data_IF_661546162761
#
_entry.id   IF_661546162761
#
_cell.length_a   1.000
_cell.length_b   1.000
_cell.length_c   1.000
_cell.angle_alpha   90.00
_cell.angle_beta   90.00
_cell.angle_gamma   90.00
#
_symmetry.space_group_name_H-M   'P 1'
#
loop_
_entity.id
_entity.type
_entity.pdbx_description
1 polymer ?
#
# COMPACT_ATOMS: atom_id res chain seq x y z
N UNK A 1 -7.56 -7.58 -8.06
CA UNK A 1 -7.45 -8.60 -7.32
C UNK A 1 -6.76 -7.39 -6.15
N UNK A 2 -8.13 -8.00 -4.71
CA UNK A 2 -8.09 -6.90 -3.20
C UNK A 2 -7.02 -7.78 -2.58
N UNK A 3 -5.55 -7.00 -2.25
CA UNK A 3 -4.73 -7.60 -1.35
C UNK A 3 -5.25 -7.43 -0.02
N UNK A 4 -4.92 -7.97 0.75
CA UNK A 4 -4.96 -8.43 1.89
C UNK A 4 -4.40 -8.36 2.91
N UNK A 5 -4.41 -7.88 4.37
CA UNK A 5 -3.17 -8.37 5.34
C UNK A 5 -2.85 -9.52 5.36
N UNK A 6 -3.06 -10.50 5.13
CA UNK A 6 -2.37 -11.94 4.73
C UNK A 6 -1.91 -12.09 3.37
N UNK A 7 -2.54 -11.55 2.48
CA UNK A 7 -2.14 -11.90 0.87
C UNK A 7 -2.07 -10.40 0.70
N UNK A 8 -0.81 -10.26 0.54
CA UNK A 8 0.32 -8.44 0.12
C UNK A 8 1.33 -9.12 -0.90
N UNK A 9 1.52 -8.34 -2.02
CA UNK A 9 2.82 -8.68 -2.80
C UNK A 9 4.03 -9.07 -2.00
N UNK A 10 4.92 -9.46 -2.43
CA UNK A 10 6.42 -9.33 -1.71
C UNK A 10 7.00 -8.31 -1.44
N UNK A 11 6.91 -7.09 -2.51
CA UNK A 11 6.76 -5.70 -1.71
C UNK A 11 7.00 -4.92 -0.76
N UNK A 12 5.84 -5.60 -0.30
CA UNK A 12 5.12 -4.73 1.08
C UNK A 12 5.74 -5.95 2.25
N UNK A 13 6.31 -7.45 2.01
CA UNK A 13 6.26 -8.14 3.14
C UNK A 13 7.48 -6.91 4.17
N UNK A 14 8.48 -6.63 3.70
CA UNK A 14 9.87 -5.71 4.01
C UNK A 14 9.10 -4.80 5.26
N UNK A 15 7.64 -3.91 5.23
CA UNK A 15 7.44 -2.78 5.59
C UNK A 15 6.55 -2.88 7.03
N UNK A 16 7.16 -2.31 7.98
CA UNK A 16 6.21 -1.77 9.07
C UNK A 16 4.71 -2.67 9.19
N UNK A 17 4.28 -2.90 10.09
CA UNK A 17 2.46 -3.43 10.07
C UNK A 17 1.89 -2.35 9.88
N UNK A 18 1.84 -1.25 10.06
CA UNK A 18 0.95 -0.31 10.46
C UNK A 18 1.27 0.56 8.75
N UNK A 19 2.28 0.44 8.28
CA UNK A 19 2.80 0.97 6.83
C UNK A 19 2.20 0.10 5.69
N UNK A 20 1.89 -1.00 6.01
CA UNK A 20 2.03 -2.11 4.91
C UNK A 20 0.25 -2.59 5.08
N UNK A 21 -0.05 -2.01 6.34
CA UNK A 21 -1.89 -2.18 6.31
C UNK A 21 -2.26 -0.83 5.60
N UNK A 22 -1.64 0.43 5.63
CA UNK A 22 -2.05 1.54 4.96
C UNK A 22 -1.52 1.46 3.08
N UNK A 23 -0.80 0.74 2.94
CA UNK A 23 -0.24 0.44 1.35
C UNK A 23 -1.40 -0.64 0.94
N UNK A 24 -1.79 -0.97 1.78
CA UNK A 24 -3.10 -2.51 0.80
C UNK A 24 -4.03 -1.47 0.54
N UNK A 25 -4.71 -0.60 1.38
CA UNK A 25 -5.50 0.36 1.10
C UNK A 25 -5.43 0.79 -0.01
N UNK A 26 -4.35 1.72 -0.42
CA UNK A 26 -4.39 2.79 -1.28
C UNK A 26 -4.20 2.04 -2.42
N UNK A 27 -3.35 0.73 -2.47
CA UNK A 27 -3.09 -0.39 -3.53
C UNK A 27 -4.34 -0.82 -4.03
N UNK A 28 -5.29 -1.35 -3.13
CA UNK A 28 -6.44 -1.97 -3.52
C UNK A 28 -7.12 -0.76 -4.09
N UNK A 29 -7.50 0.81 -3.53
CA UNK A 29 -7.98 1.57 -4.48
C UNK A 29 -7.50 1.85 -5.53
N UNK A 30 -6.46 2.32 -6.13
CA UNK A 30 -5.47 2.71 -6.92
C UNK A 30 -5.89 1.52 -8.17
N UNK A 31 -5.90 0.06 -7.97
CA UNK A 31 -6.57 -0.87 -8.74
C UNK A 31 -7.33 -0.99 -9.38
N UNK A 32 -8.33 -0.82 -8.35
CA UNK A 32 -10.08 -1.24 -8.21
C UNK A 32 -10.38 -0.07 -8.33
N UNK A 33 -10.35 1.14 -8.32
CA UNK A 33 -11.12 2.49 -8.83
C UNK A 33 -10.23 2.90 -10.05
N UNK A 34 -9.19 3.32 -9.85
CA UNK A 34 -8.04 3.70 -11.35
C UNK A 34 -7.60 2.63 -11.77
N UNK A 35 -8.17 1.38 -12.19
CA UNK A 35 -7.66 0.75 -13.18
C UNK A 35 -6.06 0.55 -13.27
N UNK A 36 -5.31 0.89 -12.10
CA UNK A 36 -3.67 1.28 -12.42
C UNK A 36 -3.10 -0.14 -12.59
N UNK A 37 -2.10 -0.49 -13.00
CA UNK A 37 -0.96 -1.51 -13.40
C UNK A 37 -0.51 -2.11 -11.90
N UNK A 38 -1.00 -3.12 -11.39
CA UNK A 38 -0.17 -3.61 -10.29
C UNK A 38 1.10 -3.06 -9.12
N UNK A 39 2.02 -2.95 -10.35
CA UNK A 39 2.95 -2.73 -10.18
C UNK A 39 3.24 -1.16 -9.43
N UNK A 40 2.75 -0.26 -10.10
CA UNK A 40 2.86 0.68 -10.12
C UNK A 40 2.04 1.00 -8.89
N UNK A 41 0.58 0.74 -8.83
CA UNK A 41 -0.01 0.69 -7.54
C UNK A 41 0.75 0.56 -6.55
N UNK A 42 1.41 -0.71 -6.75
CA UNK A 42 1.76 -0.72 -5.55
C UNK A 42 3.47 -0.18 -4.84
N UNK A 43 3.94 0.65 -5.88
CA UNK A 43 5.32 1.64 -5.87
C UNK A 43 4.51 2.71 -5.07
N UNK A 44 3.13 3.39 -5.59
CA UNK A 44 2.59 4.87 -5.04
C UNK A 44 2.24 4.62 -3.71
N UNK A 45 1.15 3.11 -3.12
CA UNK A 45 0.93 2.76 -2.38
C UNK A 45 1.88 3.11 -1.29
N UNK A 46 2.71 2.36 -1.26
CA UNK A 46 4.25 2.63 -0.48
C UNK A 46 4.44 3.91 0.03
N UNK A 47 4.73 4.32 -1.37
CA UNK A 47 5.25 5.98 -1.08
C UNK A 47 4.50 6.87 -0.03
N UNK A 48 2.60 6.75 -0.43
CA UNK A 48 1.36 7.58 0.19
C UNK A 48 1.35 6.77 1.38
N UNK A 49 2.12 5.27 1.89
CA UNK A 49 1.55 4.71 3.49
C UNK A 49 2.76 5.20 4.00
N UNK A 50 4.12 4.99 3.72
CA UNK A 50 4.83 5.83 4.06
C UNK A 50 4.65 7.16 4.59
N UNK A 51 4.29 8.22 4.17
CA UNK A 51 4.05 9.49 3.99
C UNK A 51 3.11 9.56 5.27
N UNK A 52 2.01 9.15 5.43
CA UNK A 52 0.97 8.94 5.99
C UNK A 52 1.12 8.38 7.83
N UNK A 53 2.34 7.40 7.55
CA UNK A 53 3.02 7.20 8.86
C UNK A 53 3.70 7.91 9.59
N UNK A 54 4.60 8.36 8.94
CA UNK A 54 6.09 9.42 9.24
C UNK A 54 5.19 10.40 9.22
N UNK A 55 4.60 11.26 8.89
CA UNK A 55 3.74 12.42 9.14
C UNK A 55 3.01 13.08 9.92
N UNK A 56 2.49 11.46 11.04
CA UNK A 56 2.28 11.78 12.29
C UNK A 56 2.58 12.56 13.22
N UNK A 57 3.73 12.29 13.19
CA UNK A 57 4.71 12.67 14.44
C UNK A 57 5.16 14.35 14.16
N UNK A 58 4.86 15.01 14.04
CA UNK A 58 5.21 16.54 13.82
C UNK A 58 4.63 17.54 15.17
#
# INVERSE_FOLDING_TARGET
MPWTKQDYPDSMKNLDAEVREKAIEIANALVEDENMEEGRAIAIAQAQAKKSVKGGND
#
